data_IF_371227301185
#
_entry.id   IF_371227301185
#
_cell.length_a   1.000
_cell.length_b   1.000
_cell.length_c   1.000
_cell.angle_alpha   90.00
_cell.angle_beta   90.00
_cell.angle_gamma   90.00
#
_symmetry.space_group_name_H-M   'P 1'
#
loop_
_entity.id
_entity.type
_entity.pdbx_description
1 polymer ?
#
# COMPACT_ATOMS: atom_id res chain seq x y z
N UNK A 1 22.64 5.67 18.37
CA UNK A 1 21.04 4.95 18.16
C UNK A 1 20.07 5.75 19.11
N UNK A 2 19.97 5.98 19.97
CA UNK A 2 19.32 7.15 20.98
C UNK A 2 18.97 8.31 20.38
N UNK A 3 20.31 9.06 20.39
CA UNK A 3 20.35 10.19 19.15
C UNK A 3 20.10 10.34 18.17
N UNK A 4 20.28 9.19 17.04
CA UNK A 4 20.58 9.26 15.97
C UNK A 4 18.23 9.07 15.92
N UNK A 5 17.79 8.12 16.48
CA UNK A 5 16.21 8.17 16.25
C UNK A 5 15.75 9.63 16.93
N UNK A 6 16.45 10.34 17.55
CA UNK A 6 15.66 11.14 18.16
C UNK A 6 16.13 12.28 17.10
N UNK A 7 17.13 12.48 16.45
CA UNK A 7 17.77 13.53 15.04
C UNK A 7 16.38 13.18 13.94
N UNK A 8 16.16 12.13 13.62
CA UNK A 8 15.43 11.63 12.78
C UNK A 8 14.02 12.26 13.11
N UNK A 9 13.80 11.78 14.13
CA UNK A 9 12.38 12.53 14.18
C UNK A 9 12.23 13.71 14.18
N UNK A 10 13.38 14.69 15.02
CA UNK A 10 12.78 16.19 14.98
C UNK A 10 12.85 16.51 13.49
N UNK A 11 13.99 16.13 12.65
CA UNK A 11 13.59 16.40 11.05
C UNK A 11 12.33 15.93 10.08
N UNK A 12 11.93 15.10 10.96
CA UNK A 12 10.51 14.67 10.29
C UNK A 12 9.03 15.04 10.50
N UNK A 13 8.83 15.00 11.94
CA UNK A 13 7.97 15.43 12.56
C UNK A 13 7.03 16.15 12.14
N UNK A 14 7.68 17.34 11.76
CA UNK A 14 6.73 18.45 10.76
C UNK A 14 5.91 18.08 9.60
N UNK A 15 6.21 17.29 9.06
CA UNK A 15 5.78 16.21 7.90
C UNK A 15 4.94 15.44 7.98
N UNK A 16 4.84 15.14 9.41
CA UNK A 16 3.77 14.28 9.79
C UNK A 16 2.54 15.07 10.65
N UNK A 17 1.49 14.44 9.82
CA UNK A 17 0.21 14.99 10.20
C UNK A 17 -0.73 14.32 10.98
N UNK A 18 -1.49 15.12 11.73
CA UNK A 18 -2.74 14.25 12.23
C UNK A 18 -3.94 14.73 11.03
N UNK A 19 -4.37 13.65 10.67
CA UNK A 19 -5.34 13.62 9.58
C UNK A 19 -6.98 13.29 10.28
N UNK A 20 -7.58 14.34 10.17
CA UNK A 20 -9.27 14.27 10.38
C UNK A 20 -10.01 13.99 9.64
N UNK A 21 -11.20 12.87 9.69
CA UNK A 21 -12.21 12.77 8.46
C UNK A 21 -13.59 13.11 9.52
N UNK A 22 -14.80 13.09 8.85
CA UNK A 22 -16.06 13.11 9.17
C UNK A 22 -16.93 12.63 8.68
N UNK A 23 -18.05 11.29 9.07
CA UNK A 23 -18.79 10.93 8.04
C UNK A 23 -20.08 11.68 8.01
N UNK A 24 -20.75 11.72 7.29
CA UNK A 24 -21.78 12.05 7.33
C UNK A 24 -22.92 11.68 8.30
N UNK A 25 -24.02 12.67 8.63
CA UNK A 25 -24.83 12.27 9.60
C UNK A 25 -25.88 11.32 9.33
N UNK A 26 -25.87 10.54 8.37
CA UNK A 26 -26.89 9.62 8.09
C UNK A 26 -26.14 7.97 8.01
N UNK A 27 -25.06 7.96 7.61
CA UNK A 27 -23.90 7.29 8.26
C UNK A 27 -23.77 7.07 9.18
N UNK A 28 -23.18 8.08 10.02
CA UNK A 28 -22.79 8.02 11.30
C UNK A 28 -24.09 7.12 12.50
N UNK A 29 -25.31 7.04 12.16
CA UNK A 29 -26.12 6.67 12.59
C UNK A 29 -25.90 4.98 12.78
N UNK A 30 -25.56 4.42 11.40
CA UNK A 30 -25.71 2.87 11.01
C UNK A 30 -24.49 2.62 11.30
N UNK A 31 -23.15 2.84 11.04
CA UNK A 31 -21.82 2.46 11.22
C UNK A 31 -21.55 2.29 13.23
N UNK A 32 -21.17 0.93 13.40
CA UNK A 32 -20.57 0.81 14.71
C UNK A 32 -19.17 1.72 14.89
N UNK A 33 -19.12 3.22 14.68
CA UNK A 33 -18.33 3.45 14.79
C UNK A 33 -18.44 5.05 15.00
N UNK A 34 -17.38 5.87 15.43
CA UNK A 34 -17.27 7.45 15.69
C UNK A 34 -17.55 7.86 14.10
N UNK A 35 -18.72 8.84 14.25
CA UNK A 35 -18.54 9.87 13.14
C UNK A 35 -17.18 10.56 12.90
N UNK A 36 -16.85 11.10 13.49
CA UNK A 36 -15.26 11.77 13.70
C UNK A 36 -13.71 10.75 13.41
N UNK A 37 -13.24 10.43 13.01
CA UNK A 37 -12.31 9.46 12.87
C UNK A 37 -10.96 10.28 12.90
N UNK A 38 -9.68 10.01 13.38
CA UNK A 38 -8.40 10.80 13.90
C UNK A 38 -7.60 9.01 13.32
N UNK A 39 -6.66 9.81 12.58
CA UNK A 39 -5.22 9.27 11.96
C UNK A 39 -4.27 9.93 12.26
N UNK A 40 -2.75 9.23 11.26
CA UNK A 40 -1.80 10.03 10.72
C UNK A 40 -1.91 10.06 9.54
N UNK A 41 -1.31 10.44 8.86
CA UNK A 41 -0.16 10.87 7.34
C UNK A 41 0.88 11.65 7.20
N UNK A 42 1.24 11.92 6.14
CA UNK A 42 2.46 12.98 5.90
C UNK A 42 2.48 12.98 4.57
N UNK A 43 2.99 14.81 4.59
CA UNK A 43 3.26 15.32 3.13
C UNK A 43 4.05 15.06 2.48
N UNK A 44 3.95 14.50 1.58
CA UNK A 44 5.14 14.02 -0.12
C UNK A 44 5.48 15.06 -0.71
N UNK A 45 4.97 16.49 -0.91
CA UNK A 45 5.48 17.13 -2.00
C UNK A 45 4.86 18.31 -1.45
N UNK A 46 5.97 19.51 -1.37
CA UNK A 46 6.13 20.68 -1.45
C UNK A 46 4.56 21.64 -1.35
N UNK A 47 3.47 21.19 -2.24
CA UNK A 47 2.26 21.72 -2.67
C UNK A 47 1.18 21.30 -1.74
N UNK A 48 1.18 20.71 -0.78
CA UNK A 48 0.76 20.33 0.32
C UNK A 48 -0.28 18.90 -0.13
N UNK A 49 0.58 18.12 -1.20
CA UNK A 49 -0.27 16.55 -1.13
C UNK A 49 0.10 15.60 -0.32
N UNK A 50 -0.36 14.76 0.36
CA UNK A 50 -0.19 13.99 1.36
C UNK A 50 -0.88 12.91 1.67
N UNK A 51 -0.38 11.96 1.72
CA UNK A 51 -0.92 10.09 1.92
C UNK A 51 -1.26 9.67 3.66
N UNK A 52 -2.43 8.98 3.19
CA UNK A 52 -2.94 8.28 4.63
C UNK A 52 -3.72 7.10 4.39
N UNK A 53 -4.21 6.46 5.24
CA UNK A 53 -5.04 4.69 4.91
C UNK A 53 -6.25 5.15 4.06
N UNK A 54 -6.63 4.35 3.50
CA UNK A 54 -7.77 4.47 2.72
C UNK A 54 -9.01 4.12 3.88
N UNK A 55 -9.00 3.63 4.55
CA UNK A 55 -9.96 3.54 5.70
C UNK A 55 -10.14 4.69 6.48
N UNK A 56 -9.18 5.70 6.95
CA UNK A 56 -9.50 6.61 7.31
C UNK A 56 -10.73 7.27 6.77
N UNK A 57 -9.99 7.36 5.17
CA UNK A 57 -11.28 8.44 4.36
C UNK A 57 -12.42 7.99 3.93
N UNK A 58 -12.28 6.48 4.04
CA UNK A 58 -13.72 5.61 3.74
C UNK A 58 -15.35 5.93 4.10
N UNK A 59 -16.11 6.25 3.13
CA UNK A 59 -17.46 7.04 3.28
C UNK A 59 -17.34 8.14 4.01
N UNK A 60 -16.00 9.18 4.29
CA UNK A 60 -16.32 10.44 5.04
C UNK A 60 -16.81 11.79 3.20
N UNK A 61 -17.37 12.28 4.50
CA UNK A 61 -17.45 13.44 3.43
C UNK A 61 -16.81 14.85 3.87
N UNK A 62 -16.23 15.00 4.71
CA UNK A 62 -15.10 15.85 5.00
C UNK A 62 -13.76 16.00 5.75
N UNK A 63 -12.37 16.42 4.94
CA UNK A 63 -11.38 15.66 5.68
C UNK A 63 -10.31 17.17 5.92
N UNK A 64 -9.93 17.35 6.77
CA UNK A 64 -8.81 18.08 7.25
C UNK A 64 -7.16 17.68 8.12
N UNK A 65 -6.75 18.35 8.40
CA UNK A 65 -5.26 18.11 9.18
C UNK A 65 -5.16 19.19 10.19
N UNK A 66 -4.56 18.53 11.35
CA UNK A 66 -3.86 19.66 11.98
C UNK A 66 -2.56 19.93 11.88
N UNK A 67 -1.73 21.56 11.21
CA UNK A 67 -0.67 21.70 10.92
C UNK A 67 -0.01 22.69 11.66
N UNK A 68 0.96 22.71 11.88
CA UNK A 68 1.56 24.40 13.14
C UNK A 68 0.51 24.96 13.76
N UNK A 69 -0.09 24.32 14.39
CA UNK A 69 -1.24 24.63 15.65
C UNK A 69 -2.95 25.24 15.27
N UNK A 70 -2.83 24.86 13.16
CA UNK A 70 -3.84 25.16 12.79
C UNK A 70 -4.56 24.45 11.90
N UNK A 71 -5.76 24.12 12.15
CA UNK A 71 -6.97 23.32 11.25
C UNK A 71 -7.21 23.52 9.29
N UNK A 72 -6.50 22.80 8.66
CA UNK A 72 -6.05 22.99 7.46
C UNK A 72 -7.46 22.07 6.86
N UNK A 73 -8.38 22.73 6.06
CA UNK A 73 -9.24 21.67 5.12
C UNK A 73 -8.45 21.23 4.12
N UNK A 74 -8.42 19.35 3.95
CA UNK A 74 -8.27 18.99 2.89
C UNK A 74 -9.11 18.25 1.65
N UNK A 75 -8.67 18.14 0.61
CA UNK A 75 -9.81 17.44 -0.33
C UNK A 75 -9.26 16.13 -0.70
N UNK A 76 -10.03 14.87 -1.12
CA UNK A 76 -9.57 13.78 -1.43
C UNK A 76 -9.15 13.80 -2.91
N UNK A 77 -8.05 13.08 -3.23
CA UNK A 77 -7.41 13.19 -4.75
C UNK A 77 -8.60 12.11 -5.28
N UNK A 78 -8.18 10.94 -4.01
CA UNK A 78 -8.28 9.60 -5.07
C UNK A 78 -7.98 9.02 -3.41
N UNK A 79 -8.48 7.32 -3.69
CA UNK A 79 -8.01 5.96 -3.20
C UNK A 79 -7.73 5.13 -3.56
N UNK A 80 -6.91 3.98 -2.96
CA UNK A 80 -6.74 2.66 -3.61
C UNK A 80 -7.28 1.66 -2.63
N UNK A 81 -8.99 0.99 -2.51
CA UNK A 81 -9.11 0.35 -1.63
C UNK A 81 -8.30 -0.95 -1.34
N UNK A 82 -7.52 -1.77 -2.74
CA UNK A 82 -6.86 -2.76 -2.39
C UNK A 82 -5.42 -2.68 -1.77
N UNK A 83 -5.07 -1.34 -1.26
CA UNK A 83 -3.37 -0.91 -0.84
C UNK A 83 -3.86 -0.79 0.47
N UNK A 84 -4.83 0.01 0.39
CA UNK A 84 -5.91 0.63 1.67
C UNK A 84 -4.45 2.41 2.06
N UNK A 85 -4.76 2.72 0.61
CA UNK A 85 -4.18 4.06 0.36
C UNK A 85 -4.96 6.01 -0.07
N UNK A 86 -4.47 6.42 0.60
CA UNK A 86 -5.82 7.66 -0.20
C UNK A 86 -4.71 8.45 -0.15
N UNK A 87 -5.25 9.22 -1.25
CA UNK A 87 -3.93 10.42 -1.10
C UNK A 87 -5.05 11.94 -0.93
N UNK A 88 -4.69 12.80 -0.63
CA UNK A 88 -5.13 14.27 0.00
C UNK A 88 -4.42 15.01 -0.57
N UNK A 89 -4.82 16.23 -1.05
CA UNK A 89 -4.58 17.30 -0.94
C UNK A 89 -5.04 18.88 -0.24
N UNK A 90 -4.21 19.32 0.78
CA UNK A 90 -4.21 20.27 1.80
C UNK A 90 -4.16 21.67 1.06
N UNK A 91 -5.01 22.31 1.63
CA UNK A 91 -5.34 23.45 1.08
C UNK A 91 -4.89 24.27 1.81
N UNK A 92 -3.03 24.69 1.29
CA UNK A 92 -2.51 25.80 2.18
C UNK A 92 -1.83 26.08 0.73
N UNK A 93 -1.61 27.68 1.14
CA UNK A 93 -1.11 28.46 -0.26
C UNK A 93 0.75 28.56 0.14
N UNK A 94 1.13 28.27 1.49
CA UNK A 94 2.39 28.29 2.48
C UNK A 94 2.43 26.54 2.04
N UNK A 95 4.02 26.91 1.16
CA UNK A 95 4.68 25.25 0.87
C UNK A 95 4.61 24.54 2.50
N UNK A 96 4.94 23.06 1.97
CA UNK A 96 4.81 22.27 3.22
C UNK A 96 6.05 21.62 3.04
N UNK A 97 6.64 21.02 4.67
CA UNK A 97 7.78 20.32 4.43
C UNK A 97 7.42 18.88 4.17
N UNK A 98 8.01 18.51 3.46
CA UNK A 98 7.40 16.86 2.80
C UNK A 98 8.54 15.63 2.73
N UNK A 99 8.36 14.97 2.84
CA UNK A 99 9.14 13.54 3.38
C UNK A 99 9.71 13.05 1.87
N UNK A 100 11.13 12.68 1.66
CA UNK A 100 11.85 12.48 0.98
C UNK A 100 11.69 10.94 0.81
N UNK A 101 11.15 9.93 -0.13
CA UNK A 101 10.49 8.79 -0.81
C UNK A 101 12.19 8.14 -0.61
N UNK A 102 12.81 6.59 0.41
CA UNK A 102 13.76 5.76 -0.57
C UNK A 102 13.22 4.96 -1.54
N UNK A 103 14.33 4.40 -1.75
CA UNK A 103 14.09 2.90 -2.52
C UNK A 103 13.30 1.73 -1.61
N UNK A 104 12.54 1.36 -1.22
CA UNK A 104 11.90 0.42 -0.76
C UNK A 104 12.86 -1.45 -1.20
N UNK A 105 13.09 -1.27 -2.07
CA UNK A 105 13.70 -2.48 -2.97
C UNK A 105 14.94 -2.84 -2.33
N UNK A 106 15.37 -1.80 -1.36
CA UNK A 106 16.31 -2.19 -0.68
C UNK A 106 16.59 -2.49 0.91
N UNK A 107 15.46 -2.36 1.04
CA UNK A 107 15.01 -2.95 2.59
C UNK A 107 15.55 -4.17 2.31
N UNK A 108 15.74 -4.72 3.50
CA UNK A 108 15.72 -6.32 3.86
C UNK A 108 15.39 -6.90 5.12
N UNK A 109 15.37 -7.82 5.58
CA UNK A 109 15.26 -8.36 7.10
C UNK A 109 16.11 -8.22 8.22
N UNK A 110 16.09 -7.62 9.14
CA UNK A 110 16.85 -6.63 9.94
C UNK A 110 17.53 -5.39 9.55
N UNK A 111 17.14 -4.81 8.52
CA UNK A 111 16.94 -3.55 8.25
C UNK A 111 16.10 -2.91 9.52
N UNK A 112 16.61 -1.55 10.42
CA UNK A 112 15.92 -0.96 11.39
C UNK A 112 14.77 0.41 10.59
N UNK A 113 13.90 0.44 10.86
CA UNK A 113 12.66 1.32 10.54
C UNK A 113 12.45 1.94 11.82
N UNK A 114 12.06 3.47 11.32
CA UNK A 114 10.63 4.30 12.44
C UNK A 114 9.56 4.42 11.79
N UNK A 115 8.81 3.87 12.67
CA UNK A 115 6.75 4.37 12.39
C UNK A 115 6.74 5.81 13.25
N UNK A 116 6.48 6.91 12.41
CA UNK A 116 5.29 8.32 13.54
C UNK A 116 4.63 8.26 13.37
N UNK A 117 3.53 8.35 13.98
CA UNK A 117 2.03 8.79 14.09
C UNK A 117 1.62 9.06 15.35
N UNK A 118 0.46 9.47 15.36
CA UNK A 118 -0.41 10.38 16.34
C UNK A 118 -1.09 9.26 17.41
N UNK A 119 -0.24 8.18 18.41
CA UNK A 119 -0.96 7.63 19.22
C UNK A 119 -2.14 7.74 20.23
N UNK A 120 -3.32 7.27 20.04
CA UNK A 120 -4.25 7.85 20.72
C UNK A 120 -4.92 9.07 20.54
N UNK A 121 -4.70 9.59 19.50
CA UNK A 121 -4.94 11.64 19.45
C UNK A 121 -3.76 11.92 20.20
N UNK A 122 -2.72 11.32 20.47
CA UNK A 122 -1.80 11.99 21.38
C UNK A 122 -0.68 12.80 20.80
N UNK A 123 0.28 13.65 20.94
CA UNK A 123 1.11 13.99 20.14
C UNK A 123 2.00 12.84 19.48
N UNK A 124 3.08 13.27 18.71
CA UNK A 124 3.17 12.42 17.59
C UNK A 124 4.43 11.91 18.48
N UNK A 125 4.79 10.48 18.08
CA UNK A 125 5.74 9.70 18.47
C UNK A 125 6.43 8.68 18.06
N UNK A 126 8.02 8.44 17.72
CA UNK A 126 8.68 7.73 16.89
C UNK A 126 8.03 5.97 17.72
N UNK A 127 8.25 5.52 16.88
CA UNK A 127 8.13 4.35 17.41
C UNK A 127 9.11 3.31 16.77
N UNK A 128 10.37 2.55 17.45
CA UNK A 128 11.45 2.15 16.28
C UNK A 128 11.35 0.15 16.30
N UNK A 129 11.99 -0.11 15.09
CA UNK A 129 11.47 -1.69 15.40
C UNK A 129 12.12 -1.99 13.90
N UNK A 130 12.12 -3.38 13.36
CA UNK A 130 13.12 -3.52 12.22
C UNK A 130 12.18 -4.50 11.38
N UNK A 131 12.27 -4.50 10.40
CA UNK A 131 11.60 -5.54 9.14
C UNK A 131 12.29 -6.76 9.58
N UNK A 132 11.20 -7.89 9.48
CA UNK A 132 10.68 -8.55 9.87
C UNK A 132 10.32 -10.11 8.81
N UNK A 133 9.95 -8.88 7.41
CA UNK A 133 9.84 -10.06 6.39
C UNK A 133 9.24 -9.11 5.34
N UNK A 134 9.17 -9.76 4.05
CA UNK A 134 7.88 -8.72 2.84
C UNK A 134 7.34 -9.67 2.54
N UNK A 135 6.18 -9.88 3.33
CA UNK A 135 5.16 -10.27 2.62
C UNK A 135 4.42 -9.87 1.78
N UNK A 136 3.69 -11.12 1.08
CA UNK A 136 2.33 -11.24 -0.03
C UNK A 136 0.97 -10.90 0.86
N UNK A 137 1.02 -11.33 1.88
CA UNK A 137 -0.30 -12.00 2.49
C UNK A 137 -0.38 -11.50 3.86
N UNK A 138 -1.51 -11.74 4.65
CA UNK A 138 -1.59 -11.88 5.84
C UNK A 138 -2.96 -12.82 6.19
N UNK A 139 -2.55 -13.85 6.73
CA UNK A 139 -3.80 -14.72 7.05
C UNK A 139 -4.35 -15.17 5.81
N UNK A 140 -5.52 -14.61 5.34
CA UNK A 140 -6.55 -14.95 4.12
C UNK A 140 -6.38 -13.95 3.45
N UNK A 141 -6.26 -12.97 3.78
CA UNK A 141 -5.72 -11.82 2.71
C UNK A 141 -4.33 -11.77 1.64
N UNK A 142 -4.54 -11.92 0.62
CA UNK A 142 -3.36 -11.58 -0.15
C UNK A 142 -3.75 -10.05 -0.67
N UNK A 143 -2.13 -9.63 -0.47
CA UNK A 143 -2.09 -7.72 -1.13
C UNK A 143 -1.81 -8.09 -2.56
N UNK A 144 -2.03 -6.57 -2.91
CA UNK A 144 -1.28 -6.65 -3.81
C UNK A 144 -0.26 -6.37 -4.89
N UNK A 145 0.57 -6.02 -3.68
CA UNK A 145 2.41 -6.09 -4.07
C UNK A 145 2.55 -6.27 -2.45
N UNK A 146 3.93 -7.16 -2.07
CA UNK A 146 4.58 -7.31 -1.20
C UNK A 146 4.82 -6.47 -0.49
N UNK A 147 4.05 -6.57 1.05
CA UNK A 147 3.91 -5.77 2.30
C UNK A 147 5.29 -5.97 2.72
N UNK A 148 6.01 -5.01 3.09
CA UNK A 148 6.75 -4.89 4.66
C UNK A 148 6.27 -5.03 5.99
N UNK A 149 7.04 -6.25 6.65
CA UNK A 149 6.46 -6.45 7.67
C UNK A 149 7.45 -6.03 8.84
N UNK A 150 7.07 -5.13 9.41
CA UNK A 150 8.09 -4.93 10.53
C UNK A 150 7.69 -4.96 11.96
N UNK A 151 8.47 -4.80 12.74
CA UNK A 151 8.32 -5.17 14.69
C UNK A 151 8.53 -4.32 15.19
N UNK A 152 7.12 -3.43 15.26
CA UNK A 152 7.02 -2.30 15.10
C UNK A 152 5.53 -2.52 16.47
N UNK A 153 5.61 -1.57 17.56
CA UNK A 153 4.71 -1.62 18.45
C UNK A 153 3.73 -0.70 18.27
N UNK A 154 2.69 -0.52 17.01
CA UNK A 154 2.13 0.18 17.10
C UNK A 154 0.69 0.46 18.06
N UNK A 155 0.22 1.85 17.91
CA UNK A 155 -1.35 1.77 18.59
C UNK A 155 -2.29 2.82 18.17
N UNK A 156 -3.25 3.14 18.21
CA UNK A 156 -4.86 3.15 17.64
C UNK A 156 -4.09 5.10 16.78
N UNK A 157 -4.78 5.09 16.00
CA UNK A 157 -3.98 6.70 15.79
C UNK A 157 -2.66 6.43 14.53
N UNK A 158 -2.05 5.80 15.14
CA UNK A 158 -0.71 5.57 13.95
C UNK A 158 -1.01 5.46 12.55
N UNK A 159 -1.62 4.57 11.94
CA UNK A 159 -2.14 3.99 11.01
C UNK A 159 -1.76 5.24 10.11
N UNK A 160 -1.55 4.89 8.91
CA UNK A 160 -1.54 6.50 7.81
C UNK A 160 -0.17 7.42 7.74
N UNK A 161 0.57 7.17 9.15
CA UNK A 161 2.26 7.37 9.50
C UNK A 161 2.98 7.10 8.11
N UNK A 162 4.20 7.60 8.52
CA UNK A 162 5.42 7.01 7.72
C UNK A 162 6.10 5.88 8.40
N UNK A 163 6.48 4.90 7.67
CA UNK A 163 7.99 4.19 8.17
C UNK A 163 9.05 4.53 7.46
N UNK A 164 9.89 5.11 8.30
CA UNK A 164 11.40 5.67 7.62
C UNK A 164 12.11 4.72 8.02
N UNK A 165 13.47 4.59 7.25
CA UNK A 165 14.69 3.86 7.00
C UNK A 165 15.53 4.86 8.01
N UNK A 166 16.75 4.40 8.13
CA UNK A 166 17.52 4.78 8.84
C UNK A 166 18.19 6.03 8.61
N UNK A 167 18.22 6.31 6.95
CA UNK A 167 18.37 7.73 6.73
C UNK A 167 17.28 8.92 6.51
N UNK A 168 16.15 8.56 7.25
CA UNK A 168 14.95 9.43 7.42
C UNK A 168 14.12 9.65 5.69
N UNK A 169 14.47 8.51 5.40
CA UNK A 169 13.59 8.45 3.88
C UNK A 169 12.76 7.51 4.19
N UNK A 170 11.46 7.72 3.58
CA UNK A 170 10.07 6.92 3.55
C UNK A 170 10.69 5.69 2.82
N UNK A 171 10.25 4.75 3.56
CA UNK A 171 10.10 3.02 3.43
C UNK A 171 8.96 2.63 3.31
N UNK A 172 7.85 3.21 3.78
CA UNK A 172 6.88 2.80 3.49
C UNK A 172 5.35 3.57 4.21
N UNK A 173 4.45 3.36 3.94
CA UNK A 173 3.05 3.71 4.64
C UNK A 173 2.28 3.04 5.76
N UNK A 174 3.03 2.98 6.80
CA UNK A 174 2.02 2.38 7.91
C UNK A 174 0.64 2.19 7.73
N UNK A 175 -0.36 1.06 6.98
CA UNK A 175 -1.44 0.81 6.54
C UNK A 175 -2.03 -0.48 7.65
N UNK A 176 -1.51 -0.86 8.60
CA UNK A 176 -2.13 -2.70 9.47
C UNK A 176 -0.98 -1.97 10.65
N UNK A 177 -1.70 -2.56 11.75
CA UNK A 177 -1.27 -3.36 13.02
C UNK A 177 -1.78 -4.60 13.16
N UNK A 178 -1.22 -5.64 12.97
CA UNK A 178 -1.11 -7.27 13.54
C UNK A 178 -0.98 -7.41 15.03
N UNK A 179 -1.09 -8.03 16.03
CA UNK A 179 -1.37 -8.14 16.82
C UNK A 179 -0.19 -6.66 17.75
N UNK A 180 0.48 -6.90 19.00
CA UNK A 180 0.61 -5.65 19.68
C UNK A 180 2.13 -5.29 19.00
N UNK A 181 2.79 -6.08 18.53
CA UNK A 181 3.91 -6.14 17.91
C UNK A 181 4.40 -6.06 16.58
N UNK A 182 3.81 -6.13 15.61
CA UNK A 182 4.01 -6.23 14.20
C UNK A 182 2.85 -5.23 13.54
N UNK A 183 3.70 -4.70 12.76
CA UNK A 183 3.08 -3.40 11.72
C UNK A 183 2.81 -4.29 10.21
N UNK A 184 2.16 -3.63 9.55
CA UNK A 184 2.64 -3.78 7.63
C UNK A 184 2.35 -2.36 7.32
N UNK A 185 3.35 -1.95 6.60
CA UNK A 185 3.81 -1.22 5.58
C UNK A 185 3.49 -1.32 3.92
N UNK A 186 2.75 -0.42 3.51
CA UNK A 186 2.84 -0.19 2.00
C UNK A 186 4.06 0.64 1.67
N UNK A 187 4.99 -0.38 0.90
CA UNK A 187 6.14 0.09 0.14
C UNK A 187 6.14 1.23 -0.09
N UNK A 188 7.90 2.09 -0.04
CA UNK A 188 7.17 3.77 -0.74
C UNK A 188 7.59 3.41 -2.39
N UNK A 189 7.84 2.56 -3.32
CA UNK A 189 7.69 2.85 -4.00
C UNK A 189 6.29 2.48 -4.85
N UNK A 190 5.65 2.07 -3.90
CA UNK A 190 4.24 1.12 -4.14
C UNK A 190 3.41 2.81 -3.69
N UNK A 191 3.66 3.39 -2.90
CA UNK A 191 3.35 4.82 -2.65
C UNK A 191 3.31 5.32 -3.63
N UNK A 192 4.63 5.98 -4.10
CA UNK A 192 5.18 6.91 -5.45
C UNK A 192 4.57 6.92 -6.27
N UNK A 193 4.03 5.58 -6.65
CA UNK A 193 3.24 5.33 -7.95
C UNK A 193 2.02 5.06 -8.35
N UNK A 194 1.56 4.88 -6.74
CA UNK A 194 -0.12 4.85 -6.64
C UNK A 194 -0.70 6.10 -6.62
N UNK A 195 0.14 7.39 -5.59
CA UNK A 195 0.11 8.71 -5.45
C UNK A 195 0.44 9.77 -7.21
N UNK A 196 1.49 9.06 -7.89
CA UNK A 196 1.71 9.42 -9.41
C UNK A 196 0.24 9.04 -10.31
N UNK A 197 -0.37 7.99 -10.05
CA UNK A 197 -1.41 7.44 -10.98
C UNK A 197 -2.58 7.93 -10.46
N UNK A 198 -2.90 8.50 -9.38
CA UNK A 198 -4.03 9.13 -8.53
C UNK A 198 -3.83 10.79 -9.40
N UNK A 199 -2.63 11.19 -9.16
CA UNK A 199 -2.54 12.58 -9.24
C UNK A 199 -3.12 12.94 -11.12
N UNK A 200 -2.34 12.13 -12.18
CA UNK A 200 -2.80 11.65 -13.15
C UNK A 200 -3.75 11.28 -13.86
N UNK A 201 -4.14 11.03 -13.16
CA UNK A 201 -5.64 9.98 -13.60
C UNK A 201 -6.74 10.01 -13.07
N UNK A 202 -6.78 10.58 -11.89
CA UNK A 202 -7.64 10.24 -10.71
C UNK A 202 -7.80 8.67 -9.54
N UNK A 203 -7.61 7.91 -10.46
CA UNK A 203 -7.55 6.38 -10.05
C UNK A 203 -6.09 5.69 -10.23
N UNK A 204 -6.17 4.80 -9.13
CA UNK A 204 -5.02 3.48 -9.34
C UNK A 204 -4.77 3.02 -10.62
N UNK A 205 -4.16 2.97 -11.18
CA UNK A 205 -3.97 2.14 -12.04
C UNK A 205 -3.01 0.87 -12.40
N UNK A 206 -3.83 -0.23 -12.95
CA UNK A 206 -3.41 -1.43 -12.86
C UNK A 206 -2.88 -2.51 -13.66
N UNK A 207 -1.78 -3.05 -14.07
CA UNK A 207 -1.43 -3.89 -15.56
C UNK A 207 -2.20 -5.08 -15.24
N UNK A 208 -2.88 -5.15 -16.00
CA UNK A 208 -3.84 -6.78 -16.34
C UNK A 208 -3.37 -7.40 -17.25
N UNK A 209 -3.43 -8.74 -17.67
CA UNK A 209 -3.38 -9.32 -19.18
C UNK A 209 -4.02 -10.48 -19.27
N UNK A 210 -5.39 -10.62 -18.11
CA UNK A 210 -6.20 -12.02 -18.61
C UNK A 210 -5.66 -13.63 -17.95
N UNK A 211 -4.99 -13.32 -17.06
CA UNK A 211 -4.04 -14.67 -16.59
C UNK A 211 -4.75 -14.87 -15.17
N UNK A 212 -5.21 -16.23 -14.83
CA UNK A 212 -5.50 -16.54 -13.77
C UNK A 212 -4.21 -17.56 -13.29
N UNK A 213 -3.07 -17.44 -12.07
CA UNK A 213 -1.84 -18.10 -11.81
C UNK A 213 -2.04 -18.90 -10.50
N UNK A 214 -1.70 -20.06 -10.49
CA UNK A 214 -1.82 -20.63 -9.40
C UNK A 214 0.16 -21.31 -9.27
N UNK A 215 0.71 -21.69 -8.05
CA UNK A 215 1.49 -22.46 -7.74
C UNK A 215 1.06 -23.63 -7.09
N UNK A 216 2.35 -24.64 -7.16
CA UNK A 216 2.35 -26.09 -6.98
C UNK A 216 3.61 -26.45 -6.68
N UNK A 217 3.62 -27.24 -5.29
CA UNK A 217 5.35 -27.75 -5.32
C UNK A 217 5.51 -28.68 -5.58
N UNK A 218 6.71 -28.99 -6.50
CA UNK A 218 7.31 -29.92 -6.62
C UNK A 218 7.76 -30.53 -5.70
N UNK A 219 7.29 -32.62 -6.07
CA UNK A 219 7.30 -33.41 -5.16
C UNK A 219 9.08 -33.73 -5.29
N UNK A 220 9.47 -33.86 -6.50
CA UNK A 220 11.43 -33.81 -6.67
C UNK A 220 11.81 -33.21 -6.01
N UNK A 221 11.69 -31.82 -5.69
CA UNK A 221 13.11 -31.07 -5.48
C UNK A 221 12.43 -29.76 -4.62
N UNK A 222 11.06 -29.91 -4.11
CA UNK A 222 10.91 -28.70 -3.04
C UNK A 222 10.40 -27.73 -3.15
N UNK A 223 10.84 -27.11 -4.92
CA UNK A 223 10.99 -26.04 -5.13
C UNK A 223 9.13 -26.14 -5.65
N UNK A 224 9.05 -24.46 -5.84
CA UNK A 224 7.55 -24.14 -6.06
C UNK A 224 7.60 -23.56 -7.47
N UNK A 225 6.51 -23.91 -8.07
CA UNK A 225 6.21 -23.75 -9.64
C UNK A 225 4.91 -22.79 -9.71
N UNK A 226 5.06 -21.93 -10.40
CA UNK A 226 4.01 -21.18 -10.96
C UNK A 226 3.61 -21.49 -12.23
N UNK A 227 2.02 -21.67 -11.88
CA UNK A 227 1.17 -22.25 -13.90
C UNK A 227 -0.03 -21.62 -13.98
N UNK A 228 -0.02 -21.08 -15.31
CA UNK A 228 -1.53 -20.84 -15.81
C UNK A 228 -2.38 -21.68 -15.45
N UNK A 229 -3.63 -21.18 -14.18
CA UNK A 229 -4.22 -22.11 -13.88
C UNK A 229 -5.40 -21.63 -15.19
N UNK A 230 -5.76 -20.68 -15.50
CA UNK A 230 -6.99 -20.50 -16.55
C UNK A 230 -6.59 -19.08 -17.22
N UNK A 231 -6.88 -19.42 -18.81
CA UNK A 231 -6.64 -17.88 -19.33
C UNK A 231 -7.89 -17.31 -20.00
N UNK A 232 -8.68 -16.14 -19.40
CA UNK A 232 -9.55 -15.56 -19.53
C UNK A 232 -9.57 -15.12 -21.02
N UNK A 233 -11.02 -15.38 -21.54
CA UNK A 233 -11.47 -14.98 -23.09
C UNK A 233 -11.48 -13.95 -23.57
N UNK A 234 -11.15 -13.55 -24.33
CA UNK A 234 -10.90 -12.06 -25.47
C UNK A 234 -9.83 -11.65 -24.17
N UNK A 235 -8.76 -11.79 -23.79
CA UNK A 235 -7.98 -11.02 -23.18
C UNK A 235 -6.37 -10.61 -24.09
N UNK A 236 -5.93 -10.08 -23.60
CA UNK A 236 -4.61 -10.01 -24.18
C UNK A 236 -3.75 -10.89 -23.85
N UNK A 237 -3.76 -12.14 -23.20
CA UNK A 237 -3.00 -13.58 -22.80
C UNK A 237 -3.75 -14.21 -23.58
N UNK A 238 -4.89 -14.21 -24.00
CA UNK A 238 -5.80 -15.02 -25.06
C UNK A 238 -5.52 -14.89 -26.51
N UNK A 239 -4.91 -13.84 -26.80
CA UNK A 239 -5.04 -12.86 -27.92
C UNK A 239 -3.12 -13.61 -28.08
N UNK A 240 -2.53 -13.53 -27.51
CA UNK A 240 -0.99 -13.19 -27.71
C UNK A 240 -0.71 -15.26 -27.19
N UNK A 241 -1.68 -16.60 -27.08
CA UNK A 241 -1.50 -17.61 -27.52
C UNK A 241 -1.03 -18.57 -26.22
N UNK A 242 -1.41 -17.69 -25.13
CA UNK A 242 -1.41 -18.29 -23.97
C UNK A 242 -2.49 -19.41 -23.69
N UNK A 243 -1.90 -20.72 -22.99
CA UNK A 243 -2.65 -21.96 -22.53
C UNK A 243 -2.58 -22.11 -21.00
N UNK A 244 -3.57 -22.53 -20.53
CA UNK A 244 -3.79 -23.71 -19.28
C UNK A 244 -2.46 -24.20 -19.23
N UNK A 245 -2.18 -24.59 -18.18
CA UNK A 245 -1.06 -25.56 -17.71
C UNK A 245 0.25 -24.48 -17.71
N UNK A 246 0.42 -23.66 -18.98
CA UNK A 246 1.86 -22.96 -18.89
C UNK A 246 2.55 -22.87 -18.04
N UNK A 247 3.67 -23.07 -17.70
CA UNK A 247 4.53 -23.10 -16.77
C UNK A 247 5.44 -21.22 -16.98
N UNK A 248 5.04 -20.68 -15.63
CA UNK A 248 5.27 -19.01 -16.39
C UNK A 248 6.13 -19.08 -15.25
N UNK A 249 7.66 -18.99 -16.09
CA UNK A 249 9.25 -18.59 -15.37
C UNK A 249 9.50 -17.41 -15.47
N UNK A 250 8.93 -16.63 -16.54
CA UNK A 250 9.96 -15.17 -16.01
C UNK A 250 8.68 -14.04 -16.77
N UNK A 251 8.46 -12.55 -15.73
CA UNK A 251 7.86 -11.45 -16.63
C UNK A 251 8.96 -10.65 -16.64
N UNK A 252 9.34 -10.04 -18.16
CA UNK A 252 10.81 -9.27 -18.49
C UNK A 252 11.89 -9.49 -17.74
N UNK A 253 12.46 -9.24 -16.92
CA UNK A 253 13.67 -9.36 -16.18
C UNK A 253 13.43 -10.36 -15.21
N UNK A 254 12.19 -10.09 -14.31
CA UNK A 254 11.79 -10.83 -13.21
C UNK A 254 11.89 -12.01 -13.60
N UNK A 255 12.20 -13.17 -12.94
CA UNK A 255 12.47 -14.21 -12.80
C UNK A 255 10.49 -14.73 -11.81
N UNK A 256 10.22 -15.53 -11.93
CA UNK A 256 8.48 -16.10 -11.59
C UNK A 256 9.04 -17.06 -10.72
N UNK A 257 9.01 -17.61 -9.27
CA UNK A 257 9.04 -18.38 -8.32
C UNK A 257 7.74 -18.86 -8.00
N UNK A 258 7.32 -17.83 -7.74
CA UNK A 258 6.17 -17.96 -6.91
C UNK A 258 4.95 -16.84 -7.42
N UNK A 259 3.67 -16.96 -6.83
CA UNK A 259 2.53 -15.90 -7.45
C UNK A 259 3.23 -14.59 -7.14
N UNK A 260 3.38 -14.69 -5.77
CA UNK A 260 4.22 -13.32 -5.05
C UNK A 260 4.18 -12.29 -6.46
N UNK A 261 5.61 -13.18 -7.09
CA UNK A 261 6.95 -12.37 -7.87
C UNK A 261 5.49 -11.64 -9.14
N UNK A 262 4.90 -12.91 -9.74
CA UNK A 262 3.98 -12.15 -10.45
C UNK A 262 2.63 -10.85 -10.28
N UNK A 263 2.28 -11.15 -8.91
CA UNK A 263 1.73 -9.78 -8.24
C UNK A 263 2.66 -8.28 -8.64
N UNK A 264 3.91 -8.90 -7.77
CA UNK A 264 4.57 -7.67 -7.39
C UNK A 264 4.92 -6.93 -8.81
N UNK A 265 5.13 -7.62 -9.81
CA UNK A 265 6.13 -7.42 -11.24
C UNK A 265 4.68 -6.78 -11.78
N UNK A 266 3.39 -7.48 -12.05
CA UNK A 266 1.89 -6.65 -12.39
C UNK A 266 2.07 -5.49 -12.02
N UNK A 267 1.35 -5.75 -10.40
CA UNK A 267 1.64 -4.23 -9.85
C UNK A 267 2.06 -2.94 -10.12
N UNK A 268 2.91 -3.41 -10.73
CA UNK A 268 3.88 -1.64 -11.04
C UNK A 268 3.44 -1.54 -13.03
N UNK A 269 3.08 -2.11 -13.47
CA UNK A 269 2.65 -1.66 -14.99
C UNK A 269 1.69 -1.45 -15.21
N UNK A 270 1.35 -0.72 -16.02
CA UNK A 270 0.31 0.01 -16.91
C UNK A 270 -0.25 -0.26 -18.20
N UNK A 271 -1.36 0.28 -17.99
CA UNK A 271 -2.41 0.14 -19.67
C UNK A 271 -1.44 0.73 -21.13
N UNK A 272 -1.08 -0.59 -21.74
CA UNK A 272 -0.85 0.06 -22.90
C UNK A 272 0.90 -0.36 -23.39
N UNK A 273 1.58 -0.83 -21.72
CA UNK A 273 3.53 -1.47 -21.84
C UNK A 273 2.93 -2.50 -22.63
N UNK A 274 4.34 -3.13 -22.85
CA UNK A 274 4.46 -3.96 -23.57
C UNK A 274 5.33 -4.79 -22.58
N UNK A 275 4.65 -5.85 -22.26
CA UNK A 275 5.54 -7.30 -21.57
C UNK A 275 6.10 -8.48 -22.20
N UNK A 276 7.02 -8.67 -22.03
CA UNK A 276 7.99 -10.17 -22.43
C UNK A 276 7.13 -10.99 -21.39
N UNK A 277 6.52 -12.32 -21.57
CA UNK A 277 6.57 -13.31 -21.03
C UNK A 277 7.30 -14.59 -21.16
N UNK A 278 7.97 -16.08 -20.75
CA UNK A 278 8.53 -16.66 -20.69
C UNK A 278 7.60 -17.39 -19.81
N UNK A 279 7.07 -18.68 -21.16
CA UNK A 279 6.48 -20.39 -20.18
C UNK A 279 7.48 -21.23 -20.19
N UNK A 280 7.58 -22.28 -19.70
CA UNK A 280 7.80 -23.54 -20.46
C UNK A 280 6.33 -24.29 -20.82
N UNK A 281 5.80 -25.04 -21.90
CA UNK A 281 5.04 -25.24 -22.70
C UNK A 281 5.53 -27.09 -22.83
N UNK A 282 5.38 -28.28 -22.40
CA UNK A 282 5.80 -29.61 -23.45
C UNK A 282 6.77 -29.59 -23.10
N UNK A 283 7.59 -29.19 -21.96
CA UNK A 283 9.32 -29.34 -21.88
C UNK A 283 9.91 -28.21 -22.27
N UNK A 284 9.41 -27.24 -23.91
CA UNK A 284 10.32 -26.49 -24.66
C UNK A 284 9.51 -24.45 -24.04
N UNK A 285 10.41 -24.11 -23.77
CA UNK A 285 10.57 -22.39 -23.55
C UNK A 285 9.92 -21.80 -24.41
N UNK A 286 8.96 -21.18 -24.67
CA UNK A 286 7.98 -20.25 -25.58
C UNK A 286 8.21 -18.58 -24.83
N UNK A 287 8.31 -17.74 -25.69
CA UNK A 287 8.23 -16.35 -25.60
C UNK A 287 7.38 -15.80 -26.14
N UNK A 288 6.36 -14.86 -25.20
CA UNK A 288 5.70 -14.07 -25.62
C UNK A 288 5.60 -12.49 -25.49
N UNK A 289 5.19 -11.53 -26.33
CA UNK A 289 5.04 -10.45 -26.09
C UNK A 289 3.78 -9.31 -26.47
N UNK A 290 3.34 -9.50 -24.95
CA UNK A 290 2.09 -9.21 -24.74
C UNK A 290 1.55 -7.49 -24.02
N UNK A 291 0.71 -6.65 -24.76
CA UNK A 291 0.23 -5.83 -24.60
C UNK A 291 -0.62 -5.74 -22.69
N UNK A 292 -0.22 -4.97 -21.83
CA UNK A 292 -1.25 -4.67 -20.56
C UNK A 292 -1.91 -3.85 -20.75
N UNK A 293 -3.08 -4.76 -20.54
CA UNK A 293 -4.95 -4.08 -20.75
C UNK A 293 -5.25 -3.53 -19.76
N UNK A 294 -6.42 -2.68 -19.61
CA UNK A 294 -6.92 -2.39 -18.62
C UNK A 294 -8.13 -3.43 -17.98
N UNK A 295 -8.37 -3.57 -16.57
CA UNK A 295 -8.74 -4.14 -16.10
C UNK A 295 -10.12 -4.41 -16.00
N UNK A 296 -11.21 -4.88 -16.90
CA UNK A 296 -12.69 -5.06 -16.53
C UNK A 296 -13.42 -4.56 -15.27
N UNK A 297 -13.82 -3.65 -15.34
CA UNK A 297 -14.87 -3.37 -13.91
C UNK A 297 -15.61 -3.83 -13.28
N UNK A 298 -15.91 -5.40 -13.93
CA UNK A 298 -16.86 -6.42 -13.71
C UNK A 298 -16.42 -7.74 -12.63
N UNK A 299 -14.86 -7.52 -13.32
CA UNK A 299 -13.40 -8.69 -12.31
C UNK A 299 -13.29 -8.30 -10.98
N UNK A 300 -13.90 -7.34 -10.16
CA UNK A 300 -13.39 -7.26 -8.77
C UNK A 300 -12.97 -8.33 -8.28
N UNK A 301 -11.65 -8.26 -8.26
CA UNK A 301 -11.00 -9.43 -6.91
C UNK A 301 -12.70 -9.68 -6.08
N UNK A 302 -13.00 -10.43 -5.66
CA UNK A 302 -13.46 -10.83 -4.10
C UNK A 302 -12.20 -10.81 -3.65
N UNK A 303 -12.01 -9.74 -2.84
CA UNK A 303 -11.20 -9.39 -1.84
C UNK A 303 -12.21 -9.46 -0.70
N UNK A 304 -11.85 -10.96 -0.05
CA UNK A 304 -12.06 -11.42 0.96
C UNK A 304 -12.07 -10.63 2.10
N UNK A 305 -12.69 -9.68 2.37
CA UNK A 305 -12.00 -8.34 3.29
C UNK A 305 -12.53 -8.86 4.80
N UNK A 306 -11.69 -9.64 4.87
CA UNK A 306 -11.04 -9.33 6.46
C UNK A 306 -10.80 -8.21 6.80
N UNK A 307 -11.49 -7.44 8.18
CA UNK A 307 -11.12 -6.64 8.33
C UNK A 307 -9.59 -6.31 8.44
N UNK A 308 -8.64 -5.66 7.84
CA UNK A 308 -7.27 -5.12 8.30
C UNK A 308 -7.60 -4.67 9.99
N UNK A 309 -7.44 -5.22 11.35
CA UNK A 309 -7.65 -4.99 12.82
C UNK A 309 -7.72 -3.38 12.50
N UNK A 310 -8.77 -2.60 12.44
CA UNK A 310 -8.49 -1.32 12.27
C UNK A 310 -7.92 -1.07 13.19
N UNK A 311 -6.72 0.13 12.71
CA UNK A 311 -6.78 0.32 14.14
C UNK A 311 -7.97 1.40 14.92
N UNK A 312 -7.75 1.01 16.47
CA UNK A 312 -8.88 1.47 17.26
C UNK A 312 -9.40 2.71 17.01
N UNK A 313 -10.55 3.29 16.30
CA UNK A 313 -10.85 4.79 16.27
C UNK A 313 -10.65 5.45 17.78
N UNK A 314 -10.35 5.96 18.30
CA UNK A 314 -10.21 5.89 19.64
C UNK A 314 -11.62 7.49 19.37
N UNK A 315 -12.58 6.93 20.48
CA UNK A 315 -13.77 8.11 20.71
C UNK A 315 -13.41 9.69 21.00
N UNK A 316 -13.42 10.57 20.46
CA UNK A 316 -12.96 11.87 21.29
C UNK A 316 -14.26 11.42 22.04
N UNK A 317 -13.73 11.84 23.12
CA UNK A 317 -14.98 11.87 24.70
C UNK A 317 -15.35 13.45 24.59
N UNK A 318 -16.14 13.69 23.96
CA UNK A 318 -16.87 15.53 24.38
C UNK A 318 -16.79 16.13 25.17
N UNK A 319 -16.00 16.93 25.40
CA UNK A 319 -16.00 18.22 25.83
C UNK A 319 -16.90 18.68 26.25
N UNK A 320 -17.10 18.49 27.41
CA UNK A 320 -18.41 19.49 27.96
C UNK A 320 -18.08 20.79 28.25
#
# INVERSE_FOLDING_TARGET
MDSEVAALYAKSKDAVLKVHTELPASLARTTFGPAHRVGSGFFISADGRLVTTGTLVEGAESFWIDWRGQRIAAKLLGRDPLTNLALLQAQTDAPTPHLEFGNSDELRVGSMVVAIGFPYDQPSAPTVGFVTGLDIGCGKRIFPVSYIRAGCRLHPGQGGGPLLNARGEVAGLVVAARAEDQCYALPANAVKKLATDITQHGDPQYGWVGLNVAERRLPASDEWQVYIKEVLTNTPAALAGFQDRDVLIRICTNEIRRSADVLNTMFYRRCGEKLKMSVVRQGLTQEFTIAVGKRPVESEPTVVTAPLLVPAVVPVSGTR
#
